data_IF_176555560530
#
_entry.id   IF_176555560530
#
_cell.length_a   1.000
_cell.length_b   1.000
_cell.length_c   1.000
_cell.angle_alpha   90.00
_cell.angle_beta   90.00
_cell.angle_gamma   90.00
#
_symmetry.space_group_name_H-M   'P 1'
#
loop_
_entity.id
_entity.type
_entity.pdbx_description
1 polymer ?
#
# COMPACT_ATOMS: atom_id res chain seq x y z
N UNK A 1 -6.41 -20.09 -6.77
CA UNK A 1 -6.45 -19.91 -5.21
C UNK A 1 -5.89 -18.92 -4.69
N UNK A 2 -6.63 -18.37 -3.87
CA UNK A 2 -6.44 -17.17 -2.97
C UNK A 2 -5.44 -17.07 -2.25
N UNK A 3 -4.78 -16.03 -2.33
CA UNK A 3 -3.70 -15.98 -0.84
C UNK A 3 -3.90 -15.45 -0.07
N UNK A 4 -4.88 -14.11 -0.25
CA UNK A 4 -5.38 -13.41 0.85
C UNK A 4 -6.96 -13.34 0.85
N UNK A 5 -7.55 -13.67 1.77
CA UNK A 5 -9.13 -13.50 2.09
C UNK A 5 -9.43 -12.82 3.32
N UNK A 6 -10.58 -11.67 2.92
CA UNK A 6 -11.05 -11.21 4.33
C UNK A 6 -12.23 -11.02 3.69
N UNK A 7 -12.95 -11.42 4.67
CA UNK A 7 -14.42 -11.78 4.87
C UNK A 7 -15.15 -11.01 5.81
N UNK A 8 -15.96 -10.58 5.91
CA UNK A 8 -16.79 -9.16 6.61
C UNK A 8 -15.83 -8.31 7.58
N UNK A 9 -14.64 -7.56 6.95
CA UNK A 9 -14.20 -7.09 8.20
C UNK A 9 -14.66 -6.03 8.41
N UNK A 10 -14.66 -5.50 9.71
CA UNK A 10 -15.25 -4.32 10.28
C UNK A 10 -13.98 -4.07 10.97
N UNK A 11 -13.75 -2.27 11.10
CA UNK A 11 -13.31 -1.72 12.12
C UNK A 11 -13.58 -0.22 12.75
N UNK A 12 -13.83 -0.31 13.70
CA UNK A 12 -14.55 0.77 14.70
C UNK A 12 -13.12 0.86 15.31
N UNK A 13 -12.86 2.58 15.82
CA UNK A 13 -12.36 3.10 16.89
C UNK A 13 -12.69 3.45 17.90
N UNK A 14 -12.72 3.59 18.85
CA UNK A 14 -13.16 4.19 19.98
C UNK A 14 -11.77 5.63 20.05
N UNK A 15 -12.47 6.73 20.02
CA UNK A 15 -12.34 8.53 20.69
C UNK A 15 -11.37 8.24 21.93
N UNK A 16 -10.37 9.41 22.69
CA UNK A 16 -9.58 9.59 23.64
C UNK A 16 -11.39 10.29 24.38
N UNK A 17 -11.18 10.12 25.81
CA UNK A 17 -12.31 10.58 26.68
C UNK A 17 -12.01 12.44 26.65
N UNK A 18 -13.44 12.08 26.43
CA UNK A 18 -13.56 14.12 26.12
C UNK A 18 -13.74 14.03 24.35
N UNK A 19 -13.29 13.35 23.40
CA UNK A 19 -13.01 13.73 22.19
C UNK A 19 -14.52 12.85 21.62
N UNK A 20 -15.34 13.51 20.52
CA UNK A 20 -16.67 13.24 19.94
C UNK A 20 -16.11 13.64 18.55
N UNK A 21 -16.87 12.74 17.63
CA UNK A 21 -18.00 13.09 16.07
C UNK A 21 -18.91 13.15 16.37
N UNK A 22 -19.32 14.20 15.41
CA UNK A 22 -20.59 14.23 14.54
C UNK A 22 -20.83 13.37 13.68
N UNK A 23 -21.76 12.21 13.70
CA UNK A 23 -22.19 11.03 12.99
C UNK A 23 -23.86 11.15 12.64
N UNK A 24 -23.89 12.09 11.29
CA UNK A 24 -25.35 12.13 10.95
C UNK A 24 -25.91 12.59 12.05
N UNK A 25 -25.45 13.81 12.68
CA UNK A 25 -26.26 14.78 13.50
C UNK A 25 -26.06 14.57 15.02
N UNK A 26 -25.14 13.17 15.42
CA UNK A 26 -25.04 12.94 16.71
C UNK A 26 -23.94 12.53 17.45
N UNK A 27 -23.43 13.06 18.43
CA UNK A 27 -22.50 12.83 19.16
C UNK A 27 -22.24 11.54 19.42
N UNK A 28 -20.87 10.75 18.90
CA UNK A 28 -20.14 9.34 19.36
C UNK A 28 -18.87 9.59 19.45
N UNK A 29 -18.80 8.82 20.71
CA UNK A 29 -17.10 8.31 20.76
C UNK A 29 -16.57 7.48 20.14
N UNK A 30 -17.45 6.97 19.42
CA UNK A 30 -16.94 5.78 17.92
C UNK A 30 -16.68 6.14 17.00
N UNK A 31 -15.97 6.03 16.00
CA UNK A 31 -15.68 5.89 14.14
C UNK A 31 -15.70 4.84 13.72
N UNK A 32 -16.64 4.19 12.99
CA UNK A 32 -16.18 3.12 12.03
C UNK A 32 -15.72 3.50 10.58
N UNK A 33 -14.54 2.76 10.74
CA UNK A 33 -13.54 3.32 9.25
C UNK A 33 -14.17 1.97 8.22
N UNK A 34 -14.16 0.69 8.70
CA UNK A 34 -14.39 -0.56 7.68
C UNK A 34 -15.92 -1.03 8.12
N UNK A 35 -16.96 -1.32 7.44
CA UNK A 35 -17.94 -1.59 7.18
C UNK A 35 -18.38 -3.41 6.41
N UNK A 36 -18.04 -4.14 7.04
CA UNK A 36 -18.18 -5.54 6.09
C UNK A 36 -17.42 -5.72 4.90
N UNK A 37 -16.26 -5.57 5.17
CA UNK A 37 -15.05 -5.42 3.86
C UNK A 37 -14.85 -7.02 3.65
N UNK A 38 -15.14 -7.51 2.29
CA UNK A 38 -15.05 -8.61 1.69
C UNK A 38 -13.91 -8.27 0.58
N UNK A 39 -12.98 -9.21 0.74
CA UNK A 39 -11.89 -9.14 -0.93
C UNK A 39 -11.02 -9.96 -0.64
N UNK A 40 -10.91 -10.83 -1.98
CA UNK A 40 -9.83 -11.86 -2.60
C UNK A 40 -8.98 -11.90 -3.23
N UNK A 41 -7.56 -12.13 -2.93
CA UNK A 41 -6.66 -11.47 -3.52
C UNK A 41 -5.51 -13.22 -4.03
N UNK A 42 -5.69 -13.20 -5.56
CA UNK A 42 -4.85 -14.13 -6.04
C UNK A 42 -3.08 -14.16 -5.66
N UNK A 43 -2.95 -15.49 -5.48
CA UNK A 43 -1.30 -15.33 -5.50
C UNK A 43 -0.84 -14.93 -6.66
N UNK A 44 0.61 -14.36 -6.34
CA UNK A 44 1.03 -13.23 -7.24
C UNK A 44 0.27 -12.32 -8.03
N UNK A 45 -0.59 -11.64 -7.77
CA UNK A 45 -1.30 -10.66 -8.25
C UNK A 45 -1.27 -9.50 -7.31
N UNK A 46 -1.46 -8.73 -8.49
CA UNK A 46 -0.48 -7.10 -7.80
C UNK A 46 -2.38 -6.20 -7.61
N UNK A 47 -2.50 -6.22 -6.94
CA UNK A 47 -3.76 -5.55 -6.65
C UNK A 47 -4.03 -4.24 -6.35
N UNK A 48 -4.84 -2.64 -6.35
CA UNK A 48 -4.49 -1.49 -6.06
C UNK A 48 -5.65 -1.55 -5.36
N UNK A 49 -5.42 -0.61 -4.52
CA UNK A 49 -6.93 0.37 -3.42
C UNK A 49 -6.74 1.43 -3.67
N UNK A 50 -8.00 2.10 -4.28
CA UNK A 50 -8.59 3.37 -4.37
C UNK A 50 -9.67 3.81 -3.79
N UNK A 51 -9.64 5.41 -3.78
CA UNK A 51 -10.88 5.60 -2.95
C UNK A 51 -10.57 7.37 -2.16
N UNK A 52 -11.40 7.96 -1.65
CA UNK A 52 -11.53 9.04 -1.25
C UNK A 52 -10.47 8.89 0.32
N UNK A 53 -10.08 10.16 0.00
CA UNK A 53 -8.83 10.27 1.80
C UNK A 53 -10.03 9.69 3.00
N UNK A 54 -9.46 9.02 4.07
CA UNK A 54 -10.54 8.75 5.24
C UNK A 54 -11.04 7.46 5.03
N UNK A 55 -11.46 6.62 3.25
CA UNK A 55 -12.10 5.24 3.06
C UNK A 55 -11.48 4.38 3.73
N UNK A 56 -10.47 4.33 4.83
CA UNK A 56 -10.22 3.35 5.39
C UNK A 56 -8.82 2.13 4.66
N UNK A 57 -8.40 3.07 3.28
CA UNK A 57 -7.78 1.78 2.62
C UNK A 57 -6.21 1.50 3.71
N UNK A 58 -5.85 2.13 4.05
CA UNK A 58 -4.47 1.93 4.87
C UNK A 58 -4.59 0.83 6.47
N UNK A 59 -6.23 1.30 6.53
CA UNK A 59 -6.43 0.41 7.81
C UNK A 59 -6.72 -0.83 7.01
N UNK A 60 -7.18 -1.16 6.32
CA UNK A 60 -7.75 -2.08 5.64
C UNK A 60 -5.90 -2.65 5.44
N UNK A 61 -5.04 -2.25 4.82
CA UNK A 61 -3.74 -2.52 4.78
C UNK A 61 -3.05 -3.35 5.85
N UNK A 62 -3.09 -2.23 7.27
CA UNK A 62 -2.65 -2.37 8.50
C UNK A 62 -3.21 -3.97 8.72
N UNK A 63 -4.63 -4.07 9.36
CA UNK A 63 -5.44 -5.36 9.74
C UNK A 63 -4.86 -6.43 8.61
N UNK A 64 -4.73 -6.61 7.33
CA UNK A 64 -4.27 -7.51 6.61
C UNK A 64 -2.20 -7.53 6.78
N UNK A 65 -1.60 -6.73 7.24
CA UNK A 65 -0.62 -6.61 7.76
C UNK A 65 -0.50 -7.23 9.30
N UNK A 66 -1.39 -7.91 10.19
CA UNK A 66 -1.84 -8.09 11.23
C UNK A 66 -0.96 -6.72 12.32
N UNK A 67 -0.87 -5.61 11.63
CA UNK A 67 -0.47 -4.08 12.40
C UNK A 67 -1.39 -3.59 13.24
N UNK A 68 -2.83 -3.81 13.09
CA UNK A 68 -3.53 -3.50 13.59
C UNK A 68 -5.17 -4.33 13.33
N UNK A 69 -5.92 -4.61 14.80
CA UNK A 69 -7.00 -6.14 14.57
C UNK A 69 -8.03 -5.27 14.20
N UNK A 70 -8.57 -6.34 13.39
CA UNK A 70 -10.28 -6.06 12.80
C UNK A 70 -11.37 -6.38 13.86
N UNK A 71 -12.34 -5.02 14.19
CA UNK A 71 -13.63 -5.06 14.97
C UNK A 71 -13.89 -6.28 15.01
N UNK A 72 -14.50 -7.00 13.63
CA UNK A 72 -15.46 -8.12 13.00
C UNK A 72 -14.50 -8.32 12.28
N UNK A 73 -14.70 -9.93 11.96
CA UNK A 73 -14.43 -10.51 10.94
C UNK A 73 -13.42 -11.26 10.52
N UNK A 74 -12.73 -11.46 9.41
CA UNK A 74 -11.67 -12.48 9.96
C UNK A 74 -10.61 -11.76 8.36
N UNK A 75 -9.82 -11.98 8.47
CA UNK A 75 -8.58 -11.99 7.37
C UNK A 75 -7.53 -13.18 7.47
N UNK A 76 -7.14 -13.44 6.21
CA UNK A 76 -6.13 -15.06 6.20
C UNK A 76 -5.02 -14.58 5.31
N UNK A 77 -3.65 -15.15 5.07
CA UNK A 77 -2.80 -15.56 4.59
C UNK A 77 -3.01 -17.20 4.32
N UNK A 78 -3.24 -17.32 2.81
CA UNK A 78 -3.01 -18.99 2.33
C UNK A 78 -4.03 -20.09 3.73
N UNK A 79 -4.96 -19.46 3.86
CA UNK A 79 -6.03 -19.74 4.61
C UNK A 79 -5.62 -19.63 6.13
N UNK A 80 -4.50 -19.43 6.83
CA UNK A 80 -3.90 -18.96 8.38
C UNK A 80 -4.31 -17.51 8.48
N UNK A 81 -5.70 -17.62 9.28
CA UNK A 81 -5.73 -15.99 10.36
C UNK A 81 -5.30 -15.37 11.00
N UNK A 82 -4.50 -14.02 10.12
CA UNK A 82 -3.89 -12.92 11.05
C UNK A 82 -4.54 -12.56 11.86
N UNK A 83 -3.55 -12.17 13.20
CA UNK A 83 -3.54 -12.19 14.55
C UNK A 83 -2.19 -11.03 14.75
N UNK A 84 -1.25 -11.39 14.40
CA UNK A 84 0.09 -10.46 14.32
C UNK A 84 0.63 -10.38 13.11
N UNK A 85 1.46 -9.38 13.43
CA UNK A 85 2.74 -9.35 12.05
C UNK A 85 2.87 -10.74 11.81
N UNK A 86 3.18 -11.21 10.22
CA UNK A 86 4.18 -12.36 9.91
C UNK A 86 5.50 -11.77 9.42
N UNK A 87 6.61 -12.24 9.35
CA UNK A 87 7.80 -12.31 8.64
C UNK A 87 7.83 -12.41 7.28
N UNK A 88 7.07 -13.04 7.44
CA UNK A 88 6.92 -13.18 4.93
C UNK A 88 5.57 -11.71 4.62
N UNK A 89 5.57 -10.79 5.41
CA UNK A 89 4.54 -10.10 4.70
C UNK A 89 5.58 -8.85 5.09
N UNK A 90 6.14 -8.67 3.57
CA UNK A 90 7.01 -6.95 3.77
C UNK A 90 5.71 -5.69 3.83
N UNK A 91 6.73 -4.60 4.56
CA UNK A 91 5.52 -3.63 4.71
C UNK A 91 6.61 -2.35 4.28
N UNK A 92 5.98 -1.38 3.42
CA UNK A 92 6.26 -0.39 2.87
C UNK A 92 5.81 0.38 2.82
N UNK A 93 5.64 1.65 4.68
CA UNK A 93 4.91 2.81 4.85
C UNK A 93 5.11 4.09 4.03
N UNK A 94 3.80 5.10 4.13
CA UNK A 94 4.26 6.02 3.53
C UNK A 94 5.56 6.92 3.59
N UNK A 95 5.83 7.03 4.75
CA UNK A 95 7.18 7.55 5.25
C UNK A 95 8.22 6.16 5.10
N UNK A 96 9.34 6.85 4.32
CA UNK A 96 10.44 5.48 4.14
C UNK A 96 11.23 5.02 5.03
N UNK A 97 10.71 5.31 6.60
CA UNK A 97 10.49 4.32 7.90
C UNK A 97 12.29 3.72 7.73
N UNK A 98 13.33 4.85 6.75
CA UNK A 98 14.26 4.26 7.35
C UNK A 98 15.02 4.26 8.84
N UNK A 99 15.96 3.26 8.92
CA UNK A 99 17.19 3.54 10.23
C UNK A 99 18.26 5.03 9.82
N UNK A 100 17.94 5.90 10.03
CA UNK A 100 19.18 7.27 10.02
C UNK A 100 20.46 6.93 10.15
N UNK A 101 20.57 6.24 11.62
CA UNK A 101 21.76 6.06 12.09
C UNK A 101 22.66 4.41 10.88
N UNK A 102 21.78 4.02 10.45
CA UNK A 102 22.33 2.95 9.51
C UNK A 102 22.41 3.42 8.10
N UNK A 103 23.23 2.92 7.32
CA UNK A 103 23.84 3.09 6.29
C UNK A 103 22.38 2.24 4.70
N UNK A 104 22.44 2.47 3.83
CA UNK A 104 21.27 2.06 2.97
C UNK A 104 21.58 0.53 2.29
N UNK A 105 23.14 -0.11 2.50
CA UNK A 105 22.60 -1.64 3.07
C UNK A 105 22.27 -2.05 4.06
N UNK A 106 22.85 -1.40 5.61
CA UNK A 106 22.62 -2.00 6.90
C UNK A 106 20.65 -1.56 6.91
N UNK A 107 20.20 -0.82 6.52
CA UNK A 107 18.99 -0.63 6.20
C UNK A 107 18.50 -2.08 5.85
N UNK A 108 18.82 -2.76 4.76
CA UNK A 108 18.05 -3.81 3.89
C UNK A 108 18.72 -4.67 4.61
N UNK A 109 20.10 -4.73 5.30
CA UNK A 109 20.17 -6.20 5.93
C UNK A 109 19.63 -6.14 7.22
N UNK A 110 18.94 -5.33 7.87
CA UNK A 110 18.39 -4.96 8.86
C UNK A 110 17.40 -5.93 9.35
N UNK A 111 16.37 -6.58 8.64
CA UNK A 111 15.17 -7.49 8.24
C UNK A 111 16.06 -9.44 8.37
N UNK A 112 16.92 -9.39 7.84
CA UNK A 112 17.96 -10.07 7.31
C UNK A 112 18.37 -11.03 8.58
N UNK A 113 19.34 -9.50 9.67
CA UNK A 113 19.82 -9.95 10.64
C UNK A 113 18.62 -10.34 12.07
N UNK A 114 17.72 -9.42 12.09
CA UNK A 114 16.47 -10.50 13.16
C UNK A 114 16.55 -11.44 12.56
N UNK A 115 16.12 -12.25 11.46
CA UNK A 115 16.15 -13.33 11.05
C UNK A 115 17.03 -14.21 11.42
N UNK A 116 18.07 -13.96 11.66
CA UNK A 116 19.54 -15.09 12.56
C UNK A 116 20.23 -15.09 11.04
N UNK A 117 19.66 -14.72 9.88
CA UNK A 117 20.84 -14.73 8.57
C UNK A 117 22.31 -14.27 8.74
N UNK A 118 23.15 -14.96 8.47
CA UNK A 118 24.87 -14.87 9.15
C UNK A 118 24.71 -13.68 7.69
N UNK A 119 26.27 -13.17 8.19
CA UNK A 119 26.16 -11.83 7.77
C UNK A 119 27.05 -11.96 6.65
N UNK A 120 27.51 -12.92 6.13
CA UNK A 120 28.11 -12.72 4.67
C UNK A 120 26.86 -12.84 4.00
N UNK A 121 25.73 -13.64 4.07
CA UNK A 121 24.48 -14.03 3.08
C UNK A 121 23.73 -12.78 3.29
N UNK A 122 23.44 -11.97 4.09
CA UNK A 122 22.81 -10.97 4.06
C UNK A 122 23.39 -9.64 3.49
N UNK A 123 24.90 -9.73 3.85
CA UNK A 123 25.39 -8.45 2.52
C UNK A 123 25.27 -9.00 0.98
N UNK A 124 25.22 -10.16 0.77
CA UNK A 124 25.29 -10.44 -0.59
C UNK A 124 23.70 -10.47 -1.14
N UNK A 125 22.64 -10.19 0.01
CA UNK A 125 21.44 -10.53 -0.46
C UNK A 125 21.29 -8.85 -0.53
N UNK A 126 21.39 -7.90 0.38
CA UNK A 126 21.57 -6.46 0.10
C UNK A 126 21.92 -5.93 -0.83
N UNK A 127 23.64 -6.51 -1.17
CA UNK A 127 23.51 -5.62 -2.19
C UNK A 127 22.93 -6.13 -3.89
N UNK A 128 22.80 -7.36 -4.07
CA UNK A 128 21.89 -7.81 -4.91
C UNK A 128 20.10 -7.07 -4.72
N UNK A 129 19.66 -6.80 -3.68
CA UNK A 129 18.97 -5.75 -3.88
C UNK A 129 18.80 -4.26 -4.18
N UNK A 130 20.13 -3.62 -3.98
CA UNK A 130 20.98 -2.86 -4.04
C UNK A 130 20.76 -2.17 -5.48
N UNK A 131 21.39 -3.49 -6.14
CA UNK A 131 22.16 -3.27 -7.40
C UNK A 131 20.49 -3.25 -8.70
N UNK A 132 20.01 -4.13 -7.73
CA UNK A 132 18.47 -4.32 -8.83
C UNK A 132 17.09 -3.13 -8.97
N UNK A 133 17.96 -2.10 -8.14
CA UNK A 133 17.36 -1.10 -7.87
C UNK A 133 18.31 0.16 -8.44
N UNK A 134 19.26 -0.27 -9.16
CA UNK A 134 20.73 0.48 -9.86
C UNK A 134 21.00 1.42 -8.28
N UNK A 135 21.12 0.99 -7.25
CA UNK A 135 21.74 1.74 -5.82
C UNK A 135 23.13 1.29 -6.04
N UNK A 136 23.82 0.68 -6.78
CA UNK A 136 25.17 0.29 -6.75
C UNK A 136 26.05 1.58 -6.68
N UNK A 137 27.24 1.04 -5.69
CA UNK A 137 27.92 2.49 -5.24
C UNK A 137 27.37 3.91 -4.15
N UNK A 138 26.31 3.09 -3.82
CA UNK A 138 25.39 3.82 -2.65
C UNK A 138 25.45 3.12 -1.30
N UNK A 139 26.36 1.86 -1.46
CA UNK A 139 25.69 0.97 0.07
C UNK A 139 26.00 1.66 1.11
N UNK A 140 27.13 2.75 1.29
CA UNK A 140 27.85 2.86 2.49
C UNK A 140 27.05 4.32 2.91
N UNK A 141 26.02 4.58 2.24
CA UNK A 141 24.96 6.29 2.38
C UNK A 141 24.75 5.92 3.55
N UNK A 142 24.16 6.59 4.46
CA UNK A 142 22.98 7.63 5.11
C UNK A 142 22.06 7.67 4.53
N UNK A 143 20.80 7.68 5.29
CA UNK A 143 19.42 8.16 4.82
C UNK A 143 19.44 9.47 4.01
N UNK A 144 20.25 10.41 4.96
CA UNK A 144 20.01 11.91 5.04
C UNK A 144 21.00 12.77 3.76
N UNK A 145 22.04 11.25 3.55
CA UNK A 145 23.43 11.53 1.95
C UNK A 145 22.19 11.02 0.60
N UNK A 146 21.42 10.45 0.50
CA UNK A 146 20.21 9.82 -0.44
C UNK A 146 18.86 11.20 -0.76
N UNK A 147 18.81 10.87 -2.41
CA UNK A 147 17.40 11.71 -2.50
C UNK A 147 16.23 10.77 -2.17
N UNK A 148 14.71 11.38 -2.24
CA UNK A 148 13.81 10.65 -1.79
C UNK A 148 13.49 9.69 -2.18
N UNK A 149 13.80 9.82 -4.12
CA UNK A 149 13.26 8.84 -4.96
C UNK A 149 14.71 7.70 -4.50
N UNK A 150 16.08 7.98 -4.02
CA UNK A 150 16.73 6.61 -3.36
C UNK A 150 16.58 6.16 -1.92
N UNK A 151 16.14 6.81 -1.21
CA UNK A 151 15.21 6.50 -0.35
C UNK A 151 13.99 5.59 0.19
N UNK A 152 13.55 5.98 -0.75
CA UNK A 152 12.19 5.04 -1.31
C UNK A 152 12.80 4.13 -1.95
N UNK A 153 13.62 3.48 -2.88
CA UNK A 153 14.47 2.60 -3.48
C UNK A 153 14.65 1.74 -2.32
N UNK A 154 15.38 1.83 -1.12
CA UNK A 154 15.98 1.12 -0.47
C UNK A 154 14.95 0.80 0.52
N UNK A 155 14.14 1.20 0.55
CA UNK A 155 12.54 1.08 1.72
C UNK A 155 11.90 -0.26 1.04
N UNK A 156 12.00 -0.75 -0.37
CA UNK A 156 11.30 -1.45 -1.17
C UNK A 156 12.40 -2.67 -1.25
N UNK A 157 13.40 -2.18 -1.54
CA UNK A 157 14.42 -3.49 -1.40
C UNK A 157 14.36 -3.69 0.00
N UNK A 158 14.88 -3.43 1.06
CA UNK A 158 14.48 -3.86 1.92
C UNK A 158 13.37 -4.61 2.54
N UNK A 159 11.60 -4.27 1.91
CA UNK A 159 10.77 -4.74 2.47
C UNK A 159 11.01 -6.41 1.15
N UNK A 160 11.79 -6.48 0.10
CA UNK A 160 11.68 -7.70 -0.98
C UNK A 160 12.77 -8.59 -0.38
N UNK A 161 13.82 -7.80 0.44
CA UNK A 161 15.04 -8.56 0.98
C UNK A 161 14.68 -9.55 1.50
N UNK A 162 13.68 -9.61 2.60
CA UNK A 162 13.19 -10.91 2.96
C UNK A 162 12.42 -12.05 2.48
N UNK A 163 12.30 -11.77 0.94
CA UNK A 163 11.72 -12.71 -0.03
C UNK A 163 10.31 -13.06 0.41
N UNK A 164 9.14 -11.66 0.65
CA UNK A 164 8.22 -11.84 1.10
C UNK A 164 6.90 -12.23 0.25
N UNK A 165 5.87 -13.26 1.00
CA UNK A 165 4.86 -13.90 -0.24
C UNK A 165 3.81 -12.88 -0.32
N UNK A 166 4.08 -11.87 0.35
CA UNK A 166 2.86 -10.90 0.53
C UNK A 166 3.80 -9.67 0.95
N UNK A 167 3.67 -8.43 -0.46
CA UNK A 167 3.89 -7.30 -0.44
C UNK A 167 3.01 -6.20 0.01
N UNK A 168 2.57 -5.64 0.86
CA UNK A 168 1.83 -4.49 1.17
C UNK A 168 2.63 -2.83 1.00
N UNK A 169 2.28 -2.14 0.74
CA UNK A 169 2.08 -0.53 -0.31
C UNK A 169 1.58 0.49 0.38
N UNK A 170 1.69 1.54 1.16
CA UNK A 170 1.26 2.25 1.78
C UNK A 170 1.66 3.64 1.21
N UNK A 171 0.96 4.11 -0.17
CA UNK A 171 1.03 5.35 -1.03
C UNK A 171 2.65 5.87 -0.75
N UNK A 172 3.42 4.43 -1.25
CA UNK A 172 5.14 4.81 -1.31
C UNK A 172 5.52 5.74 -2.31
N UNK A 173 5.08 6.09 -3.14
CA UNK A 173 5.03 7.57 -4.07
C UNK A 173 4.94 8.74 -3.74
N UNK A 174 3.78 8.81 -2.84
CA UNK A 174 3.08 9.88 -2.37
C UNK A 174 3.85 11.64 -2.45
N UNK A 175 5.07 11.21 -1.99
CA UNK A 175 6.27 12.39 -1.92
C UNK A 175 7.47 12.63 -2.89
N UNK A 176 7.53 11.93 -3.63
CA UNK A 176 7.72 11.88 -5.11
C UNK A 176 7.38 12.78 -6.25
N UNK A 177 8.11 13.61 -6.99
CA UNK A 177 8.03 14.15 -8.61
C UNK A 177 7.51 13.17 -9.41
N UNK A 178 6.77 13.79 -10.07
CA UNK A 178 6.07 13.01 -10.93
C UNK A 178 7.24 12.02 -12.35
N UNK A 179 8.25 12.49 -12.98
CA UNK A 179 9.23 11.90 -13.55
C UNK A 179 10.16 10.95 -12.79
N UNK A 180 10.30 11.38 -11.51
CA UNK A 180 11.02 9.79 -10.20
C UNK A 180 9.94 9.04 -10.14
N UNK A 181 8.38 9.48 -9.51
CA UNK A 181 7.64 8.42 -9.37
C UNK A 181 7.15 7.40 -10.83
N UNK A 182 7.13 7.79 -12.13
CA UNK A 182 6.77 7.03 -13.21
C UNK A 182 8.09 5.73 -13.32
N UNK A 183 9.11 6.80 -13.46
CA UNK A 183 10.74 5.48 -13.86
C UNK A 183 10.54 4.71 -12.24
N UNK A 184 10.22 4.67 -11.08
CA UNK A 184 10.06 3.90 -9.96
C UNK A 184 9.11 3.27 -10.02
N UNK A 185 7.62 3.08 -10.79
CA UNK A 185 6.33 2.23 -10.98
C UNK A 185 7.22 1.08 -11.75
N UNK A 186 7.45 2.25 -12.78
CA UNK A 186 8.35 1.08 -13.84
C UNK A 186 9.16 0.00 -13.42
N UNK A 187 10.39 0.24 -12.68
CA UNK A 187 11.44 -0.69 -12.32
C UNK A 187 10.68 -1.70 -11.05
N UNK A 188 9.54 -1.14 -10.21
CA UNK A 188 8.85 -1.78 -9.34
C UNK A 188 8.26 -3.39 -9.57
N UNK A 189 7.86 -2.67 -11.36
CA UNK A 189 6.85 -3.62 -12.15
C UNK A 189 7.68 -4.71 -12.67
N UNK A 190 8.94 -3.98 -13.28
CA UNK A 190 9.47 -5.25 -13.91
C UNK A 190 10.41 -5.79 -12.40
N UNK A 191 10.76 -5.58 -11.40
CA UNK A 191 11.43 -6.49 -10.26
C UNK A 191 10.11 -7.45 -9.89
N UNK A 192 8.68 -7.10 -9.55
CA UNK A 192 7.91 -7.82 -9.00
C UNK A 192 7.51 -8.89 -9.90
N UNK A 193 7.46 -8.51 -11.44
CA UNK A 193 7.69 -9.64 -12.55
C UNK A 193 8.34 -11.22 -12.49
N UNK A 194 9.70 -10.79 -11.93
CA UNK A 194 10.99 -11.67 -11.59
C UNK A 194 10.48 -12.36 -10.59
N UNK A 195 9.92 -11.72 -9.16
CA UNK A 195 9.65 -11.72 -7.65
C UNK A 195 8.64 -12.99 -7.66
N UNK A 196 7.64 -12.17 -8.76
CA UNK A 196 5.95 -13.05 -8.56
C UNK A 196 5.35 -12.93 -6.86
N UNK A 197 5.64 -12.32 -6.06
CA UNK A 197 5.03 -11.79 -4.69
C UNK A 197 3.46 -11.10 -5.24
N UNK A 198 2.55 -11.77 -4.37
CA UNK A 198 1.34 -10.74 -3.63
C UNK A 198 1.62 -9.36 -3.32
N UNK A 199 0.89 -8.62 -4.32
CA UNK A 199 0.80 -6.99 -3.53
C UNK A 199 -0.13 -6.86 -3.21
N UNK A 200 -0.44 -5.77 -2.86
CA UNK A 200 -1.87 -5.10 -2.31
C UNK A 200 -1.00 -3.59 -1.83
N UNK A 201 -1.49 -2.94 -2.97
CA UNK A 201 -0.82 -1.17 -2.94
C UNK A 201 -2.06 -0.07 -2.80
N UNK A 202 -1.56 0.92 -1.94
CA UNK A 202 -2.28 1.80 -1.51
C UNK A 202 -2.37 3.13 -2.72
N UNK A 203 -3.37 4.06 -3.33
CA UNK A 203 -2.80 4.93 -3.67
C UNK A 203 -3.98 5.84 -3.68
N UNK A 204 -3.59 7.01 -3.96
CA UNK A 204 -4.54 8.12 -4.87
C UNK A 204 -4.72 8.62 -6.24
N UNK A 205 -3.43 8.14 -6.34
CA UNK A 205 -3.52 8.39 -8.29
C UNK A 205 -4.41 7.25 -8.95
N UNK A 206 -4.98 7.42 -9.80
CA UNK A 206 -5.77 6.78 -10.51
C UNK A 206 -4.66 6.15 -12.02
N UNK A 207 -3.86 6.61 -12.07
CA UNK A 207 -2.99 6.74 -13.54
C UNK A 207 -2.08 5.38 -12.91
N UNK A 208 -1.70 5.49 -11.34
CA UNK A 208 -0.67 4.28 -10.78
C UNK A 208 -1.63 3.28 -10.64
N UNK A 209 -2.39 3.43 -10.25
CA UNK A 209 -3.78 2.30 -10.05
C UNK A 209 -3.83 1.57 -10.92
N UNK A 210 -3.85 2.15 -12.61
CA UNK A 210 -4.17 1.59 -13.85
C UNK A 210 -3.07 0.79 -14.29
N UNK A 211 -1.53 1.32 -13.95
CA UNK A 211 -0.30 1.20 -14.65
C UNK A 211 0.10 0.02 -13.77
N UNK A 212 -0.31 -0.12 -12.31
CA UNK A 212 0.52 -1.06 -11.71
C UNK A 212 -0.49 -2.58 -11.24
N UNK A 213 -1.74 -2.31 -11.60
CA UNK A 213 -2.48 -3.43 -10.85
C UNK A 213 -3.07 -3.72 -12.43
N UNK A 214 -3.23 -5.47 -11.46
CA UNK A 214 -4.19 -6.78 -12.33
C UNK A 214 -5.52 -6.11 -11.80
N UNK A 215 -5.96 -5.76 -10.73
CA UNK A 215 -7.25 -5.21 -10.52
C UNK A 215 -7.05 -4.51 -9.35
N UNK A 216 -8.44 -3.21 -10.05
CA UNK A 216 -8.59 -2.22 -8.70
C UNK A 216 -9.69 -2.40 -7.90
N UNK A 217 -9.11 -2.28 -6.78
CA UNK A 217 -10.52 -2.15 -5.44
C UNK A 217 -10.59 -0.82 -5.67
N UNK A 218 -12.36 -0.26 -5.89
CA UNK A 218 -12.78 0.29 -5.47
C UNK A 218 -13.28 1.08 -4.09
N UNK A 219 -13.12 1.58 -3.22
CA UNK A 219 -13.53 1.91 -1.34
C UNK A 219 -14.18 2.63 -1.62
N UNK A 220 -15.54 2.71 -1.15
CA UNK A 220 -16.43 3.78 -0.85
C UNK A 220 -15.92 4.66 -0.23
N UNK A 221 -16.57 5.89 0.33
CA UNK A 221 -16.41 7.43 1.10
C UNK A 221 -16.46 6.16 2.89
N UNK A 222 -16.14 7.19 3.57
CA UNK A 222 -16.38 6.42 5.52
C UNK A 222 -17.77 5.67 5.42
N UNK A 223 -18.07 5.13 6.24
CA UNK A 223 -17.72 3.83 6.43
C UNK A 223 -16.93 2.90 4.93
N UNK A 224 -15.66 2.63 5.47
CA UNK A 224 -15.39 2.38 3.55
C UNK A 224 -15.51 0.21 3.75
N UNK A 225 -16.08 0.67 2.48
CA UNK A 225 -16.67 -1.01 1.70
C UNK A 225 -16.05 -0.76 0.49
N UNK A 226 -15.83 -2.39 -0.12
CA UNK A 226 -15.31 -2.65 -1.39
C UNK A 226 -17.08 -2.30 -2.46
N UNK A 227 -16.61 -1.21 -3.11
CA UNK A 227 -17.66 -0.88 -4.04
C UNK A 227 -17.08 -1.35 -5.42
N UNK A 228 -16.25 -1.75 -6.39
CA UNK A 228 -16.28 -1.95 -7.02
C UNK A 228 -14.80 -2.92 -7.43
N UNK A 229 -14.78 -4.25 -8.02
CA UNK A 229 -13.03 -4.41 -8.48
C UNK A 229 -13.06 -4.63 -10.19
N UNK A 230 -11.99 -3.60 -10.21
CA UNK A 230 -11.93 -2.98 -12.08
C UNK A 230 -10.98 -4.40 -12.05
N UNK A 231 -11.33 -5.19 -13.26
CA UNK A 231 -10.45 -6.17 -13.65
C UNK A 231 -9.39 -5.44 -15.15
N UNK A 232 -8.07 -4.96 -14.99
CA UNK A 232 -7.23 -4.11 -15.84
C UNK A 232 -6.53 -5.07 -17.06
N UNK A 233 -7.33 -5.02 -17.92
CA UNK A 233 -7.23 -5.88 -19.20
C UNK A 233 -5.66 -4.87 -20.07
N UNK A 234 -5.00 -4.92 -19.39
CA UNK A 234 -3.69 -4.17 -20.24
C UNK A 234 -2.50 -5.07 -20.31
N UNK A 235 -1.82 -5.42 -21.19
CA UNK A 235 -0.97 -6.11 -21.51
C UNK A 235 0.36 -6.14 -20.99
N UNK A 236 1.38 -7.07 -20.53
CA UNK A 236 2.45 -7.20 -19.55
C UNK A 236 3.42 -7.49 -20.52
N UNK A 237 4.57 -6.80 -20.53
CA UNK A 237 4.96 -5.80 -19.43
C UNK A 237 4.47 -4.38 -20.16
N UNK A 238 4.33 -3.70 -19.23
CA UNK A 238 3.70 -2.07 -19.51
C UNK A 238 4.28 -1.25 -19.87
N UNK A 239 5.05 -0.70 -20.76
CA UNK A 239 5.97 0.28 -21.03
C UNK A 239 5.60 1.51 -20.47
N UNK A 240 6.20 2.70 -20.75
CA UNK A 240 5.75 4.20 -20.77
C UNK A 240 4.29 4.92 -21.70
N UNK A 241 4.76 4.04 -22.88
CA UNK A 241 3.74 4.45 -23.76
C UNK A 241 2.41 4.24 -23.77
N UNK A 242 2.23 3.32 -22.76
CA UNK A 242 0.67 2.55 -22.88
C UNK A 242 -0.40 3.51 -21.91
N UNK A 243 0.31 4.55 -21.14
CA UNK A 243 -0.40 5.57 -20.06
C UNK A 243 -1.20 6.82 -21.25
N UNK A 244 -0.76 6.97 -22.79
CA UNK A 244 -1.45 7.09 -23.44
C UNK A 244 -2.20 6.43 -24.02
N UNK A 245 -2.21 5.40 -24.19
CA UNK A 245 -3.06 4.16 -25.34
C UNK A 245 -4.43 4.53 -24.80
N UNK A 246 -5.53 4.07 -26.20
CA UNK A 246 -6.98 4.47 -25.71
C UNK A 246 -7.37 3.01 -25.15
N UNK A 247 -6.77 2.11 -24.65
CA UNK A 247 -7.32 1.07 -23.44
C UNK A 247 -6.89 1.98 -22.13
N UNK A 248 -6.50 2.70 -21.81
CA UNK A 248 -5.21 3.29 -20.93
C UNK A 248 -6.56 4.08 -20.55
N UNK A 249 -6.72 5.02 -21.41
CA UNK A 249 -8.06 6.28 -21.16
C UNK A 249 -9.85 5.38 -20.65
N UNK A 250 -9.97 4.13 -21.56
CA UNK A 250 -10.70 3.43 -20.98
C UNK A 250 -11.08 3.52 -19.78
N UNK A 251 -10.12 2.52 -19.08
CA UNK A 251 -9.74 2.48 -17.35
C UNK A 251 -9.82 3.66 -16.73
N UNK A 252 -9.01 4.44 -17.10
CA UNK A 252 -9.23 6.39 -16.23
C UNK A 252 -10.61 6.30 -16.45
N UNK A 253 -11.57 6.50 -17.35
CA UNK A 253 -12.70 6.52 -17.65
C UNK A 253 -13.49 6.33 -16.31
N UNK A 254 -13.55 4.39 -16.66
CA UNK A 254 -14.15 3.64 -15.78
C UNK A 254 -13.52 3.91 -14.25
N UNK A 255 -12.57 4.40 -14.00
CA UNK A 255 -12.08 4.20 -12.39
C UNK A 255 -12.58 5.73 -11.71
N UNK A 256 -12.36 6.67 -12.91
CA UNK A 256 -12.78 7.97 -12.16
C UNK A 256 -14.09 7.97 -11.77
N UNK A 257 -15.28 7.35 -13.32
CA UNK A 257 -16.80 7.37 -12.61
C UNK A 257 -17.18 6.72 -11.59
N UNK A 258 -16.32 5.61 -10.78
CA UNK A 258 -16.80 4.67 -9.88
C UNK A 258 -16.38 5.43 -8.78
N UNK A 259 -15.35 6.53 -8.74
CA UNK A 259 -15.10 7.17 -7.59
C UNK A 259 -15.68 7.91 -7.13
N UNK A 260 -15.97 9.22 -8.40
CA UNK A 260 -16.33 10.46 -8.85
C UNK A 260 -17.66 10.98 -7.63
N UNK A 261 -18.81 9.61 -7.04
CA UNK A 261 -19.64 10.09 -6.42
C UNK A 261 -18.99 10.00 -4.93
N UNK A 262 -17.94 9.23 -4.80
CA UNK A 262 -17.41 8.69 -3.32
C UNK A 262 -16.44 9.92 -2.74
N UNK A 263 -16.28 10.20 -3.70
CA UNK A 263 -15.14 11.78 -3.76
C UNK A 263 -15.85 12.89 -3.27
N UNK A 264 -17.12 13.51 -4.25
CA UNK A 264 -18.05 13.72 -3.31
C UNK A 264 -19.04 13.73 -2.22
N UNK A 265 -19.18 12.36 -2.10
CA UNK A 265 -19.84 12.00 -0.37
C UNK A 265 -18.40 12.63 0.66
N UNK A 266 -17.60 12.12 0.60
CA UNK A 266 -16.82 12.59 1.31
C UNK A 266 -16.13 13.73 1.55
N UNK A 267 -16.20 15.21 0.65
CA UNK A 267 -15.99 16.04 0.71
C UNK A 267 -17.52 16.81 1.07
N UNK A 268 -18.41 16.51 1.09
CA UNK A 268 -19.62 17.26 1.76
C UNK A 268 -19.67 16.71 3.81
N UNK A 269 -18.82 15.63 4.10
CA UNK A 269 -18.77 15.05 5.15
C UNK A 269 -18.07 15.61 6.26
N UNK A 270 -16.59 16.59 5.58
CA UNK A 270 -15.98 17.65 5.51
C UNK A 270 -16.40 18.51 6.02
N UNK A 271 -17.39 19.04 5.48
CA UNK A 271 -18.06 20.31 5.51
C UNK A 271 -18.77 21.07 6.41
N UNK A 272 -19.28 19.69 7.22
CA UNK A 272 -19.80 19.81 8.57
C UNK A 272 -18.94 19.99 10.04
N UNK A 273 -18.15 21.12 10.01
CA UNK A 273 -17.63 21.72 11.21
C UNK A 273 -17.49 22.62 11.33
N UNK A 274 -18.62 23.55 11.58
CA UNK A 274 -18.08 25.14 12.01
C UNK A 274 -17.19 25.31 13.15
N UNK A 275 -17.15 24.34 14.06
CA UNK A 275 -16.20 24.39 15.58
C UNK A 275 -15.20 24.98 15.69
N UNK A 276 -14.47 25.34 14.59
CA UNK A 276 -12.94 25.88 14.99
C UNK A 276 -13.02 27.13 14.63
N UNK A 277 -13.90 28.37 15.46
CA UNK A 277 -13.36 29.55 15.24
C UNK A 277 -12.31 29.88 16.49
N UNK A 278 -11.03 29.93 16.28
CA UNK A 278 -10.82 30.75 17.57
C UNK A 278 -10.90 32.20 17.20
#
# INVERSE_FOLDING_TARGET
>A
MDRITVTDVHKTFQLKPGQSVQIEGRSSDRVTVLNGVNLAIRKGEFITLVGPSGSGKSVLLDIIGGLTEASNGIVSIDGKRIVKPDPKTGYVFQQYALFPWRTALSNIEYALEVQGIAKRERTEKARYFLSLFGLSGFEDRFPNQLSGGMQQRVAIARALATDPEVLLMDEPFAALDAQTREILQTELLRIWEKINTTVVFVTHSIDEAIYLADRIVVMTARPGTVKEIIDIDLPRPRGSDIRASSPFNVHRSRVWEALRDEVNKAQKDWALSPDYTH
#
